data_IF_055328174725
#
_entry.id   IF_055328174725
#
_cell.length_a   1.000
_cell.length_b   1.000
_cell.length_c   1.000
_cell.angle_alpha   90.00
_cell.angle_beta   90.00
_cell.angle_gamma   90.00
#
_symmetry.space_group_name_H-M   'P 1'
#
loop_
_entity.id
_entity.type
_entity.pdbx_description
1 polymer ?
#
# COMPACT_ATOMS: atom_id res chain seq x y z
N UNK A 1 -31.97 -40.66 6.64
CA UNK A 1 -31.21 -41.13 6.99
C UNK A 1 -29.24 -40.71 5.91
N UNK A 2 -28.82 -40.41 7.05
CA UNK A 2 -27.09 -39.52 6.44
C UNK A 2 -26.99 -40.24 4.46
N UNK A 3 -26.97 -38.84 3.66
CA UNK A 3 -25.76 -39.43 2.92
C UNK A 3 -24.80 -38.20 3.07
N UNK A 4 -23.41 -38.89 3.75
CA UNK A 4 -22.09 -38.15 3.94
C UNK A 4 -21.81 -37.15 2.81
N UNK A 5 -21.35 -35.98 2.81
CA UNK A 5 -19.80 -35.48 2.01
C UNK A 5 -19.02 -35.67 2.27
N UNK A 6 -17.60 -36.18 1.95
CA UNK A 6 -16.36 -36.16 1.76
C UNK A 6 -15.78 -34.28 2.05
N UNK A 7 -15.31 -33.78 2.59
CA UNK A 7 -14.20 -32.58 2.66
C UNK A 7 -13.22 -33.43 2.30
N UNK A 8 -12.71 -32.68 0.86
CA UNK A 8 -11.29 -33.51 0.30
C UNK A 8 -10.40 -32.19 0.57
N UNK A 9 -9.62 -32.36 1.78
CA UNK A 9 -8.89 -31.08 1.83
C UNK A 9 -7.51 -31.60 1.34
N UNK A 10 -6.97 -30.83 0.32
CA UNK A 10 -5.93 -31.03 -0.50
C UNK A 10 -4.63 -30.19 0.58
N UNK A 11 -4.29 -30.55 1.46
CA UNK A 11 -2.66 -30.66 2.17
C UNK A 11 -1.83 -30.65 1.09
N UNK A 12 -1.29 -29.12 0.58
CA UNK A 12 -0.11 -29.19 -0.41
C UNK A 12 1.17 -29.15 0.66
N UNK A 13 2.20 -30.31 0.75
CA UNK A 13 3.13 -30.70 0.96
C UNK A 13 4.31 -29.67 0.46
N UNK A 14 4.91 -28.71 0.53
CA UNK A 14 5.88 -27.95 0.22
C UNK A 14 7.24 -28.42 0.33
N UNK A 15 7.62 -29.83 -0.62
CA UNK A 15 9.17 -29.60 -0.31
C UNK A 15 10.19 -28.74 -0.64
N UNK A 16 11.15 -28.41 0.45
CA UNK A 16 11.96 -27.58 -0.27
C UNK A 16 12.93 -28.81 -0.84
N UNK A 17 13.74 -28.58 -1.98
CA UNK A 17 14.71 -29.25 -2.34
C UNK A 17 15.88 -28.25 -2.36
N UNK A 18 16.96 -28.90 -1.65
CA UNK A 18 18.46 -28.40 -2.07
C UNK A 18 19.11 -28.67 -3.24
N UNK A 19 19.29 -28.05 -4.22
CA UNK A 19 20.46 -28.07 -4.97
C UNK A 19 20.67 -27.28 -6.18
N UNK A 20 21.15 -26.54 -6.07
CA UNK A 20 21.99 -25.16 -7.20
C UNK A 20 22.65 -25.76 -8.45
N UNK A 21 22.40 -26.06 -9.40
CA UNK A 21 22.95 -25.81 -10.68
C UNK A 21 23.66 -25.25 -11.35
N UNK A 22 24.94 -24.19 -10.99
CA UNK A 22 25.43 -23.23 -11.66
C UNK A 22 25.59 -23.31 -12.86
N UNK A 23 24.48 -22.70 -13.75
CA UNK A 23 25.14 -22.15 -15.30
C UNK A 23 26.49 -21.39 -15.65
N UNK A 24 26.89 -21.56 -16.64
CA UNK A 24 28.03 -20.85 -17.12
C UNK A 24 28.25 -19.53 -17.81
N UNK A 25 27.31 -18.77 -17.13
CA UNK A 25 27.35 -17.39 -17.80
C UNK A 25 27.58 -16.84 -16.35
N UNK A 26 28.70 -16.13 -15.84
CA UNK A 26 28.87 -15.35 -14.53
C UNK A 26 28.33 -14.02 -14.56
N UNK A 27 27.16 -13.83 -14.65
CA UNK A 27 26.46 -13.03 -14.13
C UNK A 27 25.41 -13.32 -13.59
N UNK A 28 25.07 -13.22 -12.05
CA UNK A 28 23.92 -13.57 -11.49
C UNK A 28 23.03 -12.42 -11.55
N UNK A 29 22.25 -13.44 -12.11
CA UNK A 29 20.24 -12.54 -12.53
C UNK A 29 19.63 -11.69 -10.86
N UNK A 30 19.58 -10.90 -10.92
CA UNK A 30 19.77 -10.15 -9.49
C UNK A 30 17.88 -11.53 -8.81
N UNK A 31 17.96 -11.61 -7.60
CA UNK A 31 16.91 -12.38 -6.87
C UNK A 31 15.56 -11.67 -7.15
N UNK A 32 15.03 -10.13 -8.38
CA UNK A 32 14.22 -9.86 -8.29
C UNK A 32 12.86 -10.60 -8.67
N UNK A 33 13.38 -11.80 -9.36
CA UNK A 33 12.07 -12.47 -9.48
C UNK A 33 11.14 -12.94 -8.39
N UNK A 34 12.13 -13.33 -7.33
CA UNK A 34 11.41 -14.02 -6.27
C UNK A 34 10.60 -13.40 -5.21
N UNK A 35 10.88 -11.56 -5.52
CA UNK A 35 10.10 -11.07 -4.69
C UNK A 35 9.10 -10.31 -5.27
N UNK A 36 8.96 -10.30 -6.46
CA UNK A 36 7.57 -10.32 -7.40
C UNK A 36 6.26 -11.08 -6.45
N UNK A 37 6.63 -12.35 -6.19
CA UNK A 37 5.64 -13.18 -4.92
C UNK A 37 5.36 -12.14 -4.00
N UNK A 38 6.08 -11.09 -3.27
CA UNK A 38 5.68 -10.74 -2.38
C UNK A 38 4.40 -9.83 -1.79
N UNK A 39 3.82 -9.23 -3.41
CA UNK A 39 2.40 -8.80 -3.86
C UNK A 39 1.27 -10.18 -3.76
N UNK A 40 1.77 -10.94 -4.08
CA UNK A 40 0.68 -12.10 -4.25
C UNK A 40 0.12 -12.36 -3.33
N UNK A 41 0.79 -12.75 -2.01
CA UNK A 41 0.07 -13.31 -0.77
C UNK A 41 -0.32 -11.88 -0.23
N UNK A 42 -1.81 -11.80 -0.64
CA UNK A 42 -2.27 -10.58 -0.41
C UNK A 42 -2.58 -10.69 1.21
N UNK A 43 -2.08 -9.22 2.24
CA UNK A 43 -2.84 -9.69 3.34
C UNK A 43 -4.22 -9.83 3.48
N UNK A 44 -4.83 -10.61 4.88
CA UNK A 44 -6.51 -10.95 4.28
C UNK A 44 -7.29 -9.74 4.88
N UNK A 45 -6.41 -8.38 5.19
CA UNK A 45 -7.42 -7.13 5.54
C UNK A 45 -7.69 -6.18 4.62
N UNK A 46 -6.97 -7.00 2.66
CA UNK A 46 -6.94 -5.91 1.60
C UNK A 46 -8.15 -6.88 1.13
N UNK A 47 -8.59 -7.93 1.52
CA UNK A 47 -9.75 -8.40 1.06
C UNK A 47 -10.98 -7.56 0.70
N UNK A 48 -11.45 -7.08 1.70
CA UNK A 48 -12.47 -6.13 1.97
C UNK A 48 -12.31 -5.16 0.46
N UNK A 49 -11.00 -4.23 -0.09
CA UNK A 49 -11.75 -4.39 -0.82
C UNK A 49 -11.98 -5.13 -2.35
N UNK A 50 -11.95 -6.59 -2.02
CA UNK A 50 -11.72 -6.95 -3.25
C UNK A 50 -13.44 -7.56 -3.29
N UNK A 51 -14.47 -6.99 -4.75
CA UNK A 51 -15.54 -6.79 -4.00
C UNK A 51 -16.26 -5.64 -4.35
N UNK A 52 -15.58 -4.52 -3.50
CA UNK A 52 -16.44 -3.27 -3.17
C UNK A 52 -16.67 -2.53 -4.67
N UNK A 53 -16.00 -2.65 -5.74
CA UNK A 53 -15.56 -2.37 -7.09
C UNK A 53 -15.25 -3.43 -8.28
N UNK A 54 -16.07 -3.58 -9.31
CA UNK A 54 -15.04 -4.28 -9.81
C UNK A 54 -13.40 -3.73 -10.25
N UNK A 55 -12.88 -5.05 -10.44
CA UNK A 55 -11.18 -4.70 -10.70
C UNK A 55 -10.59 -3.52 -9.95
N UNK A 56 -11.65 -3.06 -8.85
CA UNK A 56 -10.84 -2.56 -7.66
C UNK A 56 -9.36 -3.90 -7.06
N UNK A 57 -8.09 -3.08 -6.54
CA UNK A 57 -7.03 -3.96 -5.62
C UNK A 57 -6.77 -3.11 -5.14
N UNK A 58 -6.31 -3.30 -4.40
CA UNK A 58 -5.14 -3.30 -3.03
C UNK A 58 -4.19 -4.04 -3.08
N UNK A 59 -3.17 -3.63 -2.99
CA UNK A 59 -1.73 -4.40 -2.85
C UNK A 59 -0.58 -4.02 -1.42
N UNK A 60 0.13 -4.71 -0.74
CA UNK A 60 1.06 -4.45 -0.12
C UNK A 60 2.26 -5.10 0.05
N UNK A 61 3.09 -4.59 -0.02
CA UNK A 61 4.90 -5.14 -0.07
C UNK A 61 5.55 -4.60 1.71
N UNK A 62 5.73 -5.82 1.97
CA UNK A 62 6.08 -6.16 3.45
C UNK A 62 7.78 -5.85 3.25
N UNK A 63 8.04 -5.99 4.42
CA UNK A 63 9.79 -5.73 4.56
C UNK A 63 9.91 -6.51 4.12
N UNK A 64 11.16 -6.77 2.68
CA UNK A 64 11.94 -7.63 2.07
C UNK A 64 13.10 -8.21 2.99
N UNK A 65 13.02 -9.75 3.17
CA UNK A 65 13.85 -10.43 3.66
C UNK A 65 15.16 -10.64 2.99
N UNK A 66 16.50 -10.30 3.58
CA UNK A 66 17.30 -10.14 3.04
C UNK A 66 18.13 -9.37 2.43
N UNK A 67 17.39 -8.10 2.03
CA UNK A 67 17.77 -6.79 2.13
C UNK A 67 18.12 -5.69 2.98
N UNK A 68 19.30 -5.82 3.13
CA UNK A 68 20.14 -5.04 3.94
C UNK A 68 19.55 -3.65 3.79
N UNK A 69 19.44 -2.69 4.81
CA UNK A 69 18.93 -1.56 4.40
C UNK A 69 20.15 -0.21 5.35
N UNK A 70 20.82 0.39 4.72
CA UNK A 70 21.26 1.42 5.66
C UNK A 70 21.67 2.61 4.98
N UNK A 71 21.63 3.62 5.87
CA UNK A 71 21.55 5.01 5.58
C UNK A 71 20.20 5.58 5.84
N UNK A 72 20.17 7.10 5.23
CA UNK A 72 19.00 8.35 5.12
C UNK A 72 17.73 7.16 4.16
N UNK A 73 16.73 8.22 4.00
CA UNK A 73 15.37 7.89 3.44
C UNK A 73 16.31 7.42 2.10
N UNK A 74 16.80 8.18 1.25
CA UNK A 74 17.00 8.19 -0.34
C UNK A 74 17.88 7.15 -0.78
N UNK A 75 18.52 6.71 0.50
CA UNK A 75 19.67 5.56 0.18
C UNK A 75 18.98 4.29 0.61
N UNK A 76 17.77 4.25 1.24
CA UNK A 76 17.28 2.91 1.85
C UNK A 76 16.15 2.93 0.43
N UNK A 77 15.47 4.13 -0.17
CA UNK A 77 14.57 4.09 -1.58
C UNK A 77 15.45 3.52 -2.40
N UNK A 78 16.56 3.78 -2.86
CA UNK A 78 17.53 3.89 -3.87
C UNK A 78 17.62 2.12 -4.29
N UNK A 79 17.93 1.43 -2.81
CA UNK A 79 18.40 0.19 -2.51
C UNK A 79 17.26 -0.66 -2.57
N UNK A 80 15.87 -0.44 -2.25
CA UNK A 80 14.69 -0.83 -2.14
C UNK A 80 13.86 -0.65 -3.96
N UNK A 81 14.42 0.20 -4.84
CA UNK A 81 13.86 0.75 -5.88
C UNK A 81 13.33 -1.00 -6.96
N UNK A 82 13.98 -1.33 -6.98
CA UNK A 82 14.27 -2.53 -7.98
C UNK A 82 13.43 -3.56 -7.67
N UNK A 83 13.09 -3.73 -6.58
CA UNK A 83 12.32 -4.90 -5.71
C UNK A 83 10.82 -4.22 -5.62
N UNK A 84 10.86 -2.42 -5.77
CA UNK A 84 9.38 -2.29 -5.55
C UNK A 84 9.04 -1.69 -7.10
N UNK A 85 10.06 -1.60 -7.84
CA UNK A 85 9.50 -1.68 -9.34
C UNK A 85 8.91 -2.75 -9.67
N UNK A 86 9.75 -3.78 -9.73
CA UNK A 86 9.30 -5.21 -10.04
C UNK A 86 8.00 -5.87 -9.11
N UNK A 87 7.67 -5.43 -8.07
CA UNK A 87 6.05 -5.33 -7.10
C UNK A 87 5.37 -4.77 -7.94
N UNK A 88 5.42 -3.54 -8.69
CA UNK A 88 4.23 -2.41 -9.05
C UNK A 88 4.35 -3.00 -10.35
N UNK A 89 5.34 -3.72 -11.27
CA UNK A 89 5.16 -4.13 -12.52
C UNK A 89 4.34 -5.69 -12.41
N UNK A 90 4.43 -6.28 -11.69
CA UNK A 90 3.72 -7.23 -11.42
C UNK A 90 1.85 -7.46 -10.74
N UNK A 91 1.89 -5.86 -9.88
CA UNK A 91 0.77 -5.57 -9.59
C UNK A 91 -0.18 -5.19 -10.56
N UNK A 92 0.42 -3.55 -11.43
CA UNK A 92 -0.27 -3.04 -12.33
C UNK A 92 -0.94 -3.98 -13.86
N UNK A 93 -0.20 -5.30 -13.93
CA UNK A 93 -0.40 -5.78 -15.46
C UNK A 93 -0.10 -5.67 -16.82
N UNK A 94 0.86 -4.73 -16.83
CA UNK A 94 1.37 -3.98 -17.62
C UNK A 94 2.58 -2.86 -17.33
N UNK A 95 3.28 -2.03 -18.11
CA UNK A 95 4.32 -1.04 -18.18
C UNK A 95 2.74 0.10 -17.33
N UNK A 96 2.19 0.06 -16.17
CA UNK A 96 1.46 1.10 -16.13
C UNK A 96 2.22 2.56 -15.80
N UNK A 97 1.64 3.90 -15.95
CA UNK A 97 2.33 4.77 -15.11
C UNK A 97 1.59 4.77 -13.50
N UNK A 98 2.94 3.99 -12.37
CA UNK A 98 2.16 4.36 -11.21
C UNK A 98 2.37 5.87 -10.25
N UNK A 99 1.41 5.96 -9.80
CA UNK A 99 1.63 7.40 -9.27
C UNK A 99 2.21 7.52 -7.84
N UNK A 100 3.10 8.67 -7.28
CA UNK A 100 3.55 8.66 -6.84
C UNK A 100 3.56 9.90 -5.89
N UNK A 101 3.10 10.04 -4.33
CA UNK A 101 2.96 11.05 -3.61
C UNK A 101 4.29 11.42 -3.19
N UNK A 102 4.73 12.82 -3.34
CA UNK A 102 6.20 12.63 -2.50
C UNK A 102 6.09 13.22 -1.09
N UNK A 103 5.24 13.39 -0.80
CA UNK A 103 5.08 12.74 1.09
C UNK A 103 5.81 13.60 1.78
N UNK A 104 4.96 15.06 2.10
CA UNK A 104 5.85 15.83 3.28
C UNK A 104 5.14 15.68 4.61
N UNK A 105 4.24 14.82 4.39
CA UNK A 105 4.11 14.57 6.19
C UNK A 105 2.55 16.18 6.28
N UNK A 106 1.74 16.11 4.79
CA UNK A 106 0.85 17.17 5.12
C UNK A 106 -0.25 16.52 5.07
N UNK A 107 -1.05 16.85 4.34
CA UNK A 107 -2.40 16.53 4.54
C UNK A 107 -3.12 17.09 2.87
N UNK A 108 -2.97 17.59 1.95
CA UNK A 108 -3.09 17.84 0.71
C UNK A 108 -3.05 16.77 0.00
N UNK A 109 -4.07 16.57 -1.39
CA UNK A 109 -4.53 15.27 -2.00
C UNK A 109 -4.49 15.64 -3.37
N UNK A 110 -3.67 14.92 -4.49
CA UNK A 110 -4.32 15.42 -6.12
C UNK A 110 -4.80 14.39 -6.77
N UNK A 111 -5.75 14.60 -7.95
CA UNK A 111 -6.04 13.83 -8.91
C UNK A 111 -5.34 13.57 -9.67
N UNK A 112 -5.06 12.25 -10.12
CA UNK A 112 -3.95 11.86 -11.31
C UNK A 112 -5.12 10.99 -12.52
N UNK A 113 -4.76 11.23 -13.70
CA UNK A 113 -3.33 11.11 -14.11
C UNK A 113 -3.08 12.84 -14.60
N UNK A 114 -3.89 13.91 -14.48
CA UNK A 114 -3.69 15.10 -14.79
C UNK A 114 -2.47 15.56 -13.89
N UNK A 115 -2.20 15.20 -13.10
CA UNK A 115 -1.18 15.89 -11.59
C UNK A 115 0.11 16.22 -12.59
N UNK A 116 0.59 17.42 -11.99
CA UNK A 116 2.01 17.60 -11.97
C UNK A 116 3.12 16.57 -11.58
N UNK A 117 3.99 16.46 -12.07
CA UNK A 117 5.43 15.69 -11.43
C UNK A 117 6.26 16.34 -11.87
N UNK A 118 7.54 16.05 -10.47
CA UNK A 118 8.88 16.11 -10.45
C UNK A 118 9.21 15.09 -9.80
N UNK A 119 10.83 14.57 -10.59
CA UNK A 119 11.61 13.87 -9.98
C UNK A 119 12.13 13.94 -8.77
N UNK A 120 11.98 13.40 -7.82
CA UNK A 120 12.68 13.14 -6.65
C UNK A 120 13.76 12.75 -6.35
N UNK A 121 14.81 13.39 -4.96
CA UNK A 121 15.63 12.36 -4.74
C UNK A 121 15.94 10.94 -4.89
N UNK A 122 15.19 10.30 -4.62
CA UNK A 122 15.30 8.88 -5.42
C UNK A 122 15.14 8.76 -6.60
N UNK A 123 15.43 9.27 -7.68
CA UNK A 123 14.78 9.68 -9.15
C UNK A 123 13.78 9.12 -9.86
N UNK A 124 12.69 9.17 -9.00
CA UNK A 124 11.63 8.93 -9.29
C UNK A 124 10.46 9.73 -9.51
N UNK A 125 9.55 9.71 -10.50
CA UNK A 125 8.70 10.72 -10.55
C UNK A 125 7.94 10.81 -9.28
N UNK A 126 7.25 11.79 -8.54
CA UNK A 126 5.81 12.33 -7.75
C UNK A 126 5.15 13.40 -8.25
N UNK A 127 4.18 13.34 -7.23
CA UNK A 127 3.20 14.52 -7.16
C UNK A 127 3.46 14.87 -5.93
N UNK A 128 4.10 16.58 -6.50
CA UNK A 128 4.86 17.71 -5.42
C UNK A 128 3.60 17.96 -4.22
N UNK A 129 4.09 17.72 -3.08
CA UNK A 129 3.48 18.75 -2.15
C UNK A 129 2.33 18.21 -1.67
N UNK A 130 1.88 16.99 -2.02
CA UNK A 130 0.83 15.76 -1.57
C UNK A 130 1.06 14.67 -0.89
N UNK A 131 0.18 13.98 0.21
CA UNK A 131 0.28 12.85 1.15
C UNK A 131 -0.61 12.14 0.71
N UNK A 132 -1.51 12.37 -0.40
CA UNK A 132 -2.74 11.52 -0.83
C UNK A 132 -2.94 11.46 -2.77
N UNK A 133 -3.52 10.41 -2.95
CA UNK A 133 -3.44 10.31 -4.63
C UNK A 133 -5.39 9.57 -4.53
N UNK A 134 -5.94 10.26 -5.47
CA UNK A 134 -6.79 9.86 -6.15
C UNK A 134 -7.14 9.73 -7.55
N UNK A 135 -8.36 8.80 -7.81
CA UNK A 135 -8.22 8.36 -9.10
C UNK A 135 -9.90 7.73 -9.36
N UNK A 136 -10.28 8.32 -10.92
CA UNK A 136 -11.33 7.29 -11.09
C UNK A 136 -11.10 6.66 -12.67
N UNK A 137 -9.75 7.08 -12.93
CA UNK A 137 -9.17 6.26 -14.10
C UNK A 137 -8.70 4.62 -13.73
N UNK A 138 -9.14 3.87 -15.11
CA UNK A 138 -8.63 2.18 -14.81
C UNK A 138 -7.39 2.56 -15.38
N UNK A 139 -6.30 1.47 -15.04
CA UNK A 139 -4.73 1.03 -14.79
C UNK A 139 -3.97 1.84 -14.19
N UNK A 140 -4.61 3.09 -13.78
CA UNK A 140 -3.44 4.26 -12.83
C UNK A 140 -3.44 3.33 -11.54
N UNK A 141 -2.05 2.73 -11.52
CA UNK A 141 -1.90 2.51 -10.11
C UNK A 141 -1.34 3.44 -9.28
N UNK A 142 -1.41 3.71 -8.14
CA UNK A 142 -1.18 4.53 -6.72
C UNK A 142 -0.44 3.87 -5.67
N UNK A 143 0.49 4.81 -5.29
CA UNK A 143 1.44 4.42 -4.38
C UNK A 143 2.12 5.18 -3.27
N UNK A 144 1.89 4.68 -2.09
CA UNK A 144 2.26 5.45 -1.27
C UNK A 144 3.35 4.19 -0.01
N UNK A 145 4.17 5.43 0.39
CA UNK A 145 5.79 4.84 0.93
C UNK A 145 5.32 4.74 2.93
N UNK A 146 5.14 3.81 3.50
CA UNK A 146 5.48 3.88 4.81
C UNK A 146 6.16 3.63 5.75
N UNK A 147 6.90 3.72 6.47
CA UNK A 147 7.56 3.45 7.54
C UNK A 147 6.52 3.95 8.94
N UNK A 148 6.07 3.11 9.53
CA UNK A 148 4.96 3.38 10.76
C UNK A 148 4.20 4.58 10.68
N UNK A 149 4.09 5.73 9.44
CA UNK A 149 2.95 6.09 8.99
C UNK A 149 1.55 4.85 8.28
N UNK A 150 0.51 5.29 8.28
CA UNK A 150 -0.49 4.54 7.99
C UNK A 150 -0.69 5.05 6.21
N UNK A 151 -0.79 4.08 5.43
CA UNK A 151 -1.48 4.04 4.46
C UNK A 151 -3.08 3.65 4.53
N UNK A 152 -3.78 4.45 3.87
CA UNK A 152 -5.17 4.63 3.58
C UNK A 152 -5.59 4.08 2.38
N UNK A 153 -6.61 2.94 2.23
CA UNK A 153 -7.03 2.91 0.64
C UNK A 153 -8.64 3.48 1.22
N UNK A 154 -8.74 3.97 -0.23
CA UNK A 154 -10.53 4.57 -0.45
C UNK A 154 -10.73 3.76 -1.52
N UNK A 155 -11.85 2.95 -1.50
CA UNK A 155 -12.81 2.49 -2.40
C UNK A 155 -14.36 2.86 -2.93
N UNK A 156 -14.80 3.70 -3.65
CA UNK A 156 -16.30 3.89 -4.39
C UNK A 156 -17.21 3.06 -4.99
N UNK A 157 -17.72 2.15 -4.04
CA UNK A 157 -18.77 1.11 -5.01
C UNK A 157 -19.69 1.75 -5.92
N UNK A 158 -19.83 2.93 -5.97
CA UNK A 158 -21.00 3.51 -7.20
C UNK A 158 -20.02 4.28 -7.87
N UNK A 159 -19.03 5.28 -7.91
CA UNK A 159 -18.34 5.72 -8.67
C UNK A 159 -16.90 5.22 -9.19
N UNK A 160 -16.70 3.96 -8.92
CA UNK A 160 -15.30 3.13 -9.13
C UNK A 160 -14.10 4.01 -8.72
N UNK A 161 -14.18 5.11 -8.14
CA UNK A 161 -13.00 5.93 -7.92
C UNK A 161 -12.41 5.15 -6.41
N UNK A 162 -10.79 5.81 -6.63
CA UNK A 162 -10.19 4.79 -5.52
C UNK A 162 -9.40 6.16 -5.16
N UNK A 163 -8.48 5.69 -3.79
CA UNK A 163 -7.71 6.68 -3.05
C UNK A 163 -6.57 6.04 -2.30
N UNK A 164 -5.63 6.42 -2.51
CA UNK A 164 -4.59 5.63 -1.45
C UNK A 164 -3.78 7.11 -0.65
N UNK A 165 -3.81 7.38 0.66
CA UNK A 165 -2.99 8.03 1.29
C UNK A 165 -2.00 7.34 2.25
N UNK A 166 -1.19 8.78 2.66
CA UNK A 166 -0.33 8.62 3.54
C UNK A 166 -0.76 9.39 4.55
N UNK A 167 -0.94 8.85 5.84
CA UNK A 167 -1.47 9.51 7.07
C UNK A 167 -0.60 8.87 8.44
N UNK A 168 0.38 9.93 8.51
CA UNK A 168 1.09 10.26 9.93
C UNK A 168 0.58 10.79 10.55
N UNK A 169 1.51 11.32 12.12
CA UNK A 169 0.25 11.99 12.89
C UNK A 169 0.26 13.16 12.85
N UNK A 170 0.73 13.63 11.26
CA UNK A 170 0.63 15.43 10.93
C UNK A 170 -0.45 15.40 9.95
N UNK A 171 -0.60 14.82 8.96
CA UNK A 171 -1.77 14.42 7.98
C UNK A 171 -2.85 14.12 8.67
N UNK A 172 -3.05 13.00 9.65
CA UNK A 172 -4.37 12.94 10.51
C UNK A 172 -4.63 14.05 11.29
N UNK A 173 -3.80 14.94 11.65
CA UNK A 173 -4.17 16.15 12.56
C UNK A 173 -4.54 17.12 11.31
N UNK A 174 -4.11 17.12 10.28
CA UNK A 174 -4.64 18.01 9.33
C UNK A 174 -5.74 17.07 8.41
N UNK A 175 -6.56 16.03 8.48
CA UNK A 175 -7.27 16.09 8.39
C UNK A 175 -7.59 14.82 6.91
N UNK A 176 -6.54 14.61 6.31
CA UNK A 176 -6.14 13.96 5.09
C UNK A 176 -7.02 13.05 4.78
N UNK A 177 -7.96 12.25 5.25
CA UNK A 177 -9.08 11.53 5.45
C UNK A 177 -10.34 12.20 4.83
N UNK A 178 -10.66 13.61 5.36
CA UNK A 178 -11.46 14.12 4.93
C UNK A 178 -11.08 14.92 4.20
N UNK A 179 -10.23 15.34 3.47
CA UNK A 179 -9.34 16.14 2.43
C UNK A 179 -9.34 14.91 1.27
N UNK A 180 -9.26 13.97 1.37
CA UNK A 180 -9.66 12.94 0.47
C UNK A 180 -10.83 12.90 0.11
N UNK A 181 -12.00 12.79 0.74
CA UNK A 181 -13.06 12.10 0.91
C UNK A 181 -13.76 13.54 -0.22
N UNK A 182 -13.51 14.71 0.51
CA UNK A 182 -14.31 15.91 -0.26
C UNK A 182 -13.44 16.44 -1.80
N UNK A 183 -12.44 15.66 -2.25
CA UNK A 183 -12.13 15.94 -3.41
C UNK A 183 -13.00 14.73 -4.08
N UNK A 184 -12.35 13.65 -3.62
CA UNK A 184 -13.57 12.62 -4.27
C UNK A 184 -14.89 13.00 -4.43
N UNK A 185 -15.72 13.53 -3.34
CA UNK A 185 -16.85 14.18 -3.95
C UNK A 185 -16.94 15.26 -4.80
N UNK A 186 -16.04 15.86 -4.93
CA UNK A 186 -15.65 17.08 -5.80
C UNK A 186 -15.82 16.55 -6.98
N UNK A 187 -14.79 16.14 -7.52
CA UNK A 187 -14.42 15.52 -8.75
C UNK A 187 -15.20 14.22 -9.37
N UNK A 188 -15.85 13.40 -8.52
CA UNK A 188 -16.37 12.00 -8.79
C UNK A 188 -17.77 11.61 -8.51
N UNK A 189 -18.11 12.71 -7.35
CA UNK A 189 -19.58 12.38 -7.46
C UNK A 189 -19.44 11.67 -5.84
N UNK A 190 -18.31 11.17 -5.58
CA UNK A 190 -18.20 10.33 -4.31
C UNK A 190 -19.21 10.49 -2.53
N UNK A 191 -19.66 9.34 -2.17
CA UNK A 191 -20.46 9.95 -1.22
C UNK A 191 -19.42 9.05 -0.17
N UNK A 192 -19.28 9.47 1.05
CA UNK A 192 -18.67 8.70 2.15
C UNK A 192 -19.18 7.41 1.80
N UNK A 193 -20.59 7.38 2.20
CA UNK A 193 -21.47 6.23 2.93
C UNK A 193 -21.53 5.04 1.43
N UNK A 194 -20.64 5.65 0.56
CA UNK A 194 -20.31 3.98 -0.64
C UNK A 194 -19.03 3.92 -0.64
N UNK A 195 -17.96 4.56 0.28
CA UNK A 195 -16.56 4.62 0.46
C UNK A 195 -16.29 3.44 1.21
N UNK A 196 -15.44 2.55 0.86
CA UNK A 196 -14.75 1.20 1.92
C UNK A 196 -13.31 2.25 2.03
N UNK A 197 -13.14 1.97 3.26
CA UNK A 197 -11.32 2.56 3.67
C UNK A 197 -10.98 1.63 4.76
N UNK A 198 -10.02 1.39 3.88
CA UNK A 198 -8.76 0.15 4.81
C UNK A 198 -7.55 1.05 5.70
N UNK A 199 -7.20 0.91 6.55
CA UNK A 199 -5.56 1.42 6.90
C UNK A 199 -4.82 0.36 7.43
N UNK A 200 -3.45 0.42 7.16
CA UNK A 200 -2.54 -0.10 7.22
C UNK A 200 -1.89 -0.99 8.11
N UNK A 201 -1.16 -2.23 8.72
CA UNK A 201 0.00 -1.78 9.56
C UNK A 201 0.45 -0.27 9.77
N UNK A 202 0.33 0.16 10.95
CA UNK A 202 1.18 1.52 11.56
C UNK A 202 1.52 1.30 12.94
N UNK A 203 2.60 2.14 13.47
CA UNK A 203 2.99 2.74 14.89
C UNK A 203 1.96 2.77 15.47
N UNK A 204 1.60 2.43 16.86
CA UNK A 204 0.74 2.54 17.71
C UNK A 204 0.67 2.55 18.78
N UNK A 205 0.06 2.90 20.13
CA UNK A 205 0.50 2.92 21.71
C UNK A 205 0.65 1.26 21.64
N UNK A 206 1.47 0.83 22.81
CA UNK A 206 2.29 1.51 23.28
C UNK A 206 3.81 1.76 22.84
N UNK A 207 3.94 1.94 22.00
CA UNK A 207 5.31 2.29 21.13
C UNK A 207 5.18 3.43 20.60
N UNK A 208 4.49 4.05 20.69
CA UNK A 208 3.75 5.99 20.18
C UNK A 208 2.86 6.31 20.87
N UNK A 209 3.18 7.31 21.20
CA UNK A 209 2.50 8.07 21.93
C UNK A 209 1.48 8.61 21.54
N UNK A 210 1.44 8.78 19.96
CA UNK A 210 0.02 9.09 19.59
C UNK A 210 -0.82 8.12 19.04
N UNK A 211 -2.13 7.91 19.14
CA UNK A 211 -2.89 7.18 18.57
C UNK A 211 -3.91 7.89 17.48
N UNK A 212 -2.57 8.01 16.32
CA UNK A 212 -3.45 8.48 15.01
C UNK A 212 -4.16 7.37 14.17
N UNK A 213 -3.93 6.15 14.29
CA UNK A 213 -4.75 5.02 14.12
C UNK A 213 -6.45 5.19 14.13
N UNK A 214 -6.42 5.20 16.11
CA UNK A 214 -7.96 5.65 16.09
C UNK A 214 -8.64 6.63 16.11
N UNK A 215 -7.48 8.03 15.88
CA UNK A 215 -8.11 9.22 15.10
C UNK A 215 -8.57 9.21 14.14
N UNK A 216 -7.72 8.25 12.81
CA UNK A 216 -8.52 8.18 11.57
C UNK A 216 -9.95 7.30 11.49
N UNK A 217 -9.78 5.80 12.29
CA UNK A 217 -11.25 5.19 12.71
C UNK A 217 -12.48 6.79 12.84
N UNK A 218 -11.97 7.45 14.23
CA UNK A 218 -13.04 8.49 14.46
C UNK A 218 -13.51 9.37 13.23
N UNK A 219 -12.27 9.84 12.39
CA UNK A 219 -12.56 10.60 11.80
C UNK A 219 -13.60 10.04 10.55
N UNK A 220 -13.03 8.89 10.15
CA UNK A 220 -14.29 7.75 9.01
C UNK A 220 -15.74 8.06 9.35
N UNK A 221 -15.29 7.57 11.13
CA UNK A 221 -17.37 7.65 11.56
C UNK A 221 -17.54 8.91 11.56
N UNK A 222 -17.19 9.94 11.82
CA UNK A 222 -17.47 11.08 11.43
C UNK A 222 -17.94 11.30 9.87
N UNK A 223 -17.22 11.49 8.95
CA UNK A 223 -17.44 11.69 7.32
C UNK A 223 -18.77 10.80 7.28
N UNK A 224 -19.08 9.95 8.10
CA UNK A 224 -20.37 8.68 7.65
C UNK A 224 -19.24 7.69 6.53
N UNK A 225 -18.02 7.10 6.41
CA UNK A 225 -17.76 6.61 5.80
C UNK A 225 -18.44 4.84 5.74
N UNK A 226 -18.75 4.18 4.88
CA UNK A 226 -19.75 3.25 4.60
C UNK A 226 -19.32 1.86 5.19
N UNK A 227 -17.52 1.47 4.96
CA UNK A 227 -17.33 0.41 5.44
C UNK A 227 -15.45 0.73 5.55
N UNK A 228 -15.23 0.40 7.06
CA UNK A 228 -13.92 0.61 7.60
C UNK A 228 -13.01 -0.21 8.47
N UNK A 229 -12.42 -0.95 7.78
CA UNK A 229 -11.47 -1.92 7.99
C UNK A 229 -9.69 -1.48 8.69
N UNK A 230 -9.38 -1.83 9.93
CA UNK A 230 -7.91 -1.85 10.11
C UNK A 230 -7.21 -3.19 10.32
N UNK A 231 -6.52 -3.21 9.92
CA UNK A 231 -5.19 -4.19 10.47
C UNK A 231 -4.85 -4.74 11.46
N UNK A 232 -5.38 -3.81 12.43
CA UNK A 232 -4.70 -4.06 13.59
C UNK A 232 -2.76 -4.39 13.86
N UNK A 233 -2.41 -4.17 13.40
CA UNK A 233 -1.17 -4.42 13.18
C UNK A 233 0.11 -3.34 13.54
N UNK A 234 1.10 -3.59 14.95
CA UNK A 234 1.50 -2.15 15.44
C UNK A 234 2.76 -2.99 14.47
N UNK A 235 3.36 -1.55 13.47
CA UNK A 235 4.79 -1.89 12.87
C UNK A 235 6.41 -2.28 13.83
N UNK A 236 5.86 -1.44 14.85
CA UNK A 236 6.88 -1.23 15.75
C UNK A 236 7.11 -2.70 16.63
N UNK A 237 5.90 -3.77 16.81
CA UNK A 237 5.85 -4.75 17.37
C UNK A 237 6.96 -6.44 16.71
N UNK A 238 7.01 -5.80 15.16
CA UNK A 238 7.01 -6.83 14.46
C UNK A 238 8.09 -6.22 13.62
N UNK A 239 9.42 -6.15 13.86
CA UNK A 239 10.81 -5.57 12.60
C UNK A 239 11.32 -6.34 11.81
N UNK A 240 10.70 -8.24 11.88
CA UNK A 240 11.25 -8.79 11.17
C UNK A 240 10.00 -9.20 9.86
N UNK A 241 8.75 -8.42 10.01
CA UNK A 241 8.05 -8.14 9.16
C UNK A 241 7.61 -6.67 8.44
N UNK A 242 7.86 -5.71 9.28
CA UNK A 242 7.88 -4.33 9.03
C UNK A 242 9.35 -3.41 9.19
N UNK A 243 8.88 -2.55 8.07
CA UNK A 243 10.13 -1.17 8.75
C UNK A 243 9.47 -0.48 9.35
N UNK A 244 10.44 0.42 10.25
CA UNK A 244 9.96 0.71 11.50
C UNK A 244 11.20 2.01 11.61
N UNK A 245 10.72 3.54 11.57
CA UNK A 245 11.21 4.37 11.29
C UNK A 245 11.84 4.70 12.89
N UNK A 246 11.46 4.60 14.15
CA UNK A 246 11.15 4.43 15.40
C UNK A 246 11.80 3.70 16.17
N UNK A 247 11.87 2.30 15.32
CA UNK A 247 12.38 1.20 16.26
C UNK A 247 14.03 1.24 15.59
N UNK A 248 13.99 1.62 14.39
CA UNK A 248 15.73 1.38 13.90
C UNK A 248 15.92 3.00 13.81
N UNK A 249 15.44 3.68 14.27
CA UNK A 249 16.15 5.54 14.58
C UNK A 249 16.61 5.78 13.26
N UNK A 250 15.60 6.02 12.29
CA UNK A 250 15.82 6.60 11.11
C UNK A 250 16.37 5.99 9.49
N UNK A 251 16.59 5.06 10.00
CA UNK A 251 17.98 3.87 8.97
C UNK A 251 17.18 3.07 9.07
N UNK A 252 16.17 2.91 8.61
CA UNK A 252 15.37 2.14 7.92
C UNK A 252 14.50 2.15 6.73
N UNK A 253 13.81 1.06 5.67
CA UNK A 253 13.36 0.73 4.65
C UNK A 253 11.89 1.32 4.61
N UNK A 254 11.31 1.49 3.37
CA UNK A 254 9.78 1.61 3.50
C UNK A 254 9.12 0.09 3.21
N UNK A 255 7.81 -0.02 3.41
CA UNK A 255 6.73 -0.97 3.23
C UNK A 255 6.07 0.21 1.98
N UNK A 256 5.05 -0.80 0.90
CA UNK A 256 4.97 -0.25 -0.60
C UNK A 256 3.34 -0.40 0.03
N UNK A 257 2.69 0.50 -0.17
CA UNK A 257 1.11 0.25 -0.65
C UNK A 257 0.62 0.47 -1.55
N UNK A 258 0.04 -0.27 -2.73
CA UNK A 258 -0.34 -0.09 -3.76
C UNK A 258 -2.08 -0.06 -4.15
N UNK A 259 -2.69 0.93 -4.64
CA UNK A 259 -4.26 0.50 -5.05
C UNK A 259 -4.11 0.82 -6.72
N UNK A 260 -4.80 -0.15 -7.10
CA UNK A 260 -5.45 0.01 -8.87
C UNK A 260 -7.16 -0.21 -8.80
N UNK A 261 -7.31 0.30 -9.87
CA UNK A 261 -8.78 -0.34 -10.24
C UNK A 261 -8.09 -0.96 -12.36
N UNK A 262 -8.38 -1.77 -12.35
CA UNK A 262 -7.75 -2.43 -13.87
C UNK A 262 -9.16 -1.82 -14.92
N UNK A 263 -8.25 -2.18 -16.16
CA UNK A 263 -9.13 -1.83 -16.76
C UNK A 263 -10.26 -3.44 -16.61
N UNK A 264 -11.64 -3.09 -16.80
CA UNK A 264 -12.56 -4.52 -17.64
C UNK A 264 -12.06 -4.91 -18.51
N UNK A 265 -11.83 -6.53 -18.34
CA UNK A 265 -11.63 -7.08 -19.55
C UNK A 265 -12.43 -7.30 -20.49
#
# INVERSE_FOLDING_TARGET
>A
MLAGWSCCTKLYHVTILPHYKLSQSGLAQPACHLYATCVTDQPRFLDALQGCYPGVRGGWVERLPGVPISGGRDEAMRTLRPYHEAAVAAFGSHPQPWWRAEQVHGSAVACVPDAAQILAPDGLPVVPGVDGLITNQPGQVLAIYVADCAAIWLADRVSGAIGLLHSGKQGTAGGILENALALMAQTFGTRPGDVTALLSPCIRPPDYEVDFAAQIARQAARAGVGEYYDSGANTAADISRFYSYRIEKGQTGRMLALAVRDCSP
#
